data_IF_102748460747
#
_entry.id   IF_102748460747
#
_cell.length_a   1.000
_cell.length_b   1.000
_cell.length_c   1.000
_cell.angle_alpha   90.00
_cell.angle_beta   90.00
_cell.angle_gamma   90.00
#
_symmetry.space_group_name_H-M   'P 1'
#
loop_
_entity.id
_entity.type
_entity.pdbx_description
1 polymer ?
#
# COMPACT_ATOMS: atom_id res chain seq x y z
N UNK A 1 -13.24 -9.18 -8.22
CA UNK A 1 -13.40 -7.47 -9.01
C UNK A 1 -12.43 -6.59 -9.51
N UNK A 2 -11.33 -7.00 -8.63
CA UNK A 2 -10.80 -5.89 -9.16
C UNK A 2 -9.74 -6.47 -10.57
N UNK A 3 -9.56 -7.42 -11.30
CA UNK A 3 -9.38 -8.03 -12.75
C UNK A 3 -10.28 -7.14 -13.35
N UNK A 4 -11.99 -7.22 -12.77
CA UNK A 4 -12.56 -6.46 -14.07
C UNK A 4 -12.44 -5.19 -13.88
N UNK A 5 -11.99 -4.58 -12.63
CA UNK A 5 -11.60 -3.30 -12.58
C UNK A 5 -10.80 -2.84 -13.57
N UNK A 6 -9.48 -3.31 -13.17
CA UNK A 6 -8.44 -2.94 -14.04
C UNK A 6 -8.54 -3.32 -16.21
N UNK A 7 -9.49 -4.08 -16.25
CA UNK A 7 -9.59 -4.52 -17.57
C UNK A 7 -10.50 -2.60 -18.11
N UNK A 8 -11.64 -2.61 -17.32
CA UNK A 8 -12.04 -1.54 -17.61
C UNK A 8 -10.95 -0.27 -17.49
N UNK A 9 -10.74 0.05 -16.34
CA UNK A 9 -10.01 1.40 -16.70
C UNK A 9 -8.87 1.00 -17.72
N UNK A 10 -8.28 -0.27 -18.69
CA UNK A 10 -7.16 0.22 -19.50
C UNK A 10 -7.77 0.48 -21.09
N UNK A 11 -9.60 -0.55 -20.89
CA UNK A 11 -9.96 -0.15 -22.88
C UNK A 11 -10.75 1.39 -22.19
N UNK A 12 -11.32 1.81 -21.13
CA UNK A 12 -10.95 3.11 -21.39
C UNK A 12 -10.52 4.00 -21.54
N UNK A 13 -9.12 3.94 -20.83
CA UNK A 13 -7.74 4.86 -21.28
C UNK A 13 -7.85 4.65 -22.42
N UNK A 14 -7.52 3.30 -22.99
CA UNK A 14 -6.61 2.67 -24.28
C UNK A 14 -7.69 3.27 -25.71
N UNK A 15 -9.02 3.66 -25.39
CA UNK A 15 -9.96 3.89 -26.46
C UNK A 15 -9.76 5.69 -26.17
N UNK A 16 -10.09 6.45 -24.73
CA UNK A 16 -10.14 6.96 -24.59
C UNK A 16 -9.11 8.65 -25.11
N UNK A 17 -8.09 8.21 -24.72
CA UNK A 17 -6.87 8.81 -24.72
C UNK A 17 -6.21 9.38 -26.27
N UNK A 18 -6.30 7.90 -27.20
CA UNK A 18 -5.62 8.41 -28.54
C UNK A 18 -7.20 8.98 -29.28
N UNK A 19 -7.92 8.79 -29.21
CA UNK A 19 -9.33 9.45 -29.70
C UNK A 19 -9.75 11.16 -29.48
N UNK A 20 -9.51 11.11 -28.12
CA UNK A 20 -9.40 12.44 -27.81
C UNK A 20 -8.24 13.48 -28.57
N UNK A 21 -6.71 12.76 -28.48
CA UNK A 21 -5.43 13.39 -29.03
C UNK A 21 -6.22 14.12 -30.57
N UNK A 22 -6.75 12.87 -31.79
CA UNK A 22 -6.72 12.93 -32.97
C UNK A 22 -8.22 13.81 -33.05
N UNK A 23 -8.99 14.05 -32.35
CA UNK A 23 -10.05 15.23 -31.94
C UNK A 23 -9.10 16.67 -31.73
N UNK A 24 -8.10 16.89 -31.04
CA UNK A 24 -7.66 17.98 -30.68
C UNK A 24 -7.03 18.25 -31.63
N UNK A 25 -6.08 17.72 -32.26
CA UNK A 25 -5.39 18.26 -33.48
C UNK A 25 -6.43 18.68 -34.44
N UNK A 26 -7.33 17.74 -35.00
CA UNK A 26 -8.50 18.11 -36.19
C UNK A 26 -9.05 19.67 -35.12
N UNK A 27 -9.54 20.41 -33.88
CA UNK A 27 -9.94 21.23 -33.72
C UNK A 27 -8.58 22.44 -33.80
N UNK A 28 -7.57 22.28 -33.73
CA UNK A 28 -6.72 23.23 -33.65
C UNK A 28 -5.91 23.40 -34.97
N UNK A 29 -6.19 22.74 -35.93
CA UNK A 29 -5.99 22.84 -37.70
C UNK A 29 -6.95 24.37 -37.89
N UNK A 30 -6.04 25.39 -38.54
CA UNK A 30 -6.66 26.29 -39.06
C UNK A 30 -7.35 25.91 -40.47
N UNK A 31 -7.39 24.21 -40.74
CA UNK A 31 -8.05 24.05 -42.19
C UNK A 31 -9.20 23.23 -42.34
N UNK A 32 -9.68 23.22 -40.89
CA UNK A 32 -10.90 22.32 -41.03
C UNK A 32 -12.23 22.84 -40.82
N UNK A 33 -13.16 22.35 -41.23
CA UNK A 33 -14.26 23.92 -41.52
C UNK A 33 -14.91 23.55 -40.34
N UNK A 34 -16.03 24.57 -40.05
CA UNK A 34 -17.01 24.78 -38.84
C UNK A 34 -17.48 23.55 -38.66
N UNK A 35 -18.55 22.91 -39.47
CA UNK A 35 -18.93 21.92 -39.44
C UNK A 35 -18.08 20.50 -39.40
N UNK A 36 -17.30 20.72 -39.50
CA UNK A 36 -15.83 19.37 -38.92
C UNK A 36 -15.56 19.52 -37.52
N UNK A 37 -15.10 21.17 -37.55
CA UNK A 37 -15.01 21.10 -36.14
C UNK A 37 -16.47 20.96 -35.07
N UNK A 38 -17.86 21.46 -35.11
CA UNK A 38 -18.65 20.95 -34.51
C UNK A 38 -18.94 19.79 -34.54
N UNK A 39 -18.74 18.81 -35.58
CA UNK A 39 -19.07 17.03 -35.39
C UNK A 39 -17.85 16.43 -34.07
N UNK A 40 -16.68 17.12 -34.63
CA UNK A 40 -15.40 16.95 -33.61
C UNK A 40 -15.76 16.72 -31.85
N UNK A 41 -16.49 18.66 -31.76
CA UNK A 41 -16.59 18.92 -30.53
C UNK A 41 -17.72 17.82 -29.63
N UNK A 42 -18.70 17.23 -30.98
CA UNK A 42 -19.83 16.53 -30.43
C UNK A 42 -19.18 15.19 -30.20
N UNK A 43 -18.22 14.54 -30.69
CA UNK A 43 -17.75 12.84 -30.69
C UNK A 43 -17.12 13.37 -29.08
N UNK A 44 -16.34 14.52 -29.02
CA UNK A 44 -15.10 14.58 -27.08
C UNK A 44 -16.15 14.53 -26.36
N UNK A 45 -17.66 15.45 -26.41
CA UNK A 45 -18.14 15.32 -25.51
C UNK A 45 -18.84 14.62 -25.24
N UNK A 46 -19.45 13.17 -25.97
CA UNK A 46 -20.26 12.01 -25.94
C UNK A 46 -19.62 11.20 -25.38
N UNK A 47 -18.47 10.80 -26.40
CA UNK A 47 -17.68 9.72 -26.00
C UNK A 47 -16.75 9.64 -25.38
N UNK A 48 -15.73 10.81 -25.60
CA UNK A 48 -14.29 10.68 -24.95
C UNK A 48 -13.99 11.14 -23.57
N UNK A 49 -14.54 12.37 -23.08
CA UNK A 49 -15.23 12.83 -21.98
C UNK A 49 -15.27 12.05 -20.60
N UNK A 50 -16.66 11.16 -20.53
CA UNK A 50 -17.23 9.96 -20.17
C UNK A 50 -16.33 8.71 -19.74
N UNK A 51 -15.74 9.22 -21.04
CA UNK A 51 -14.85 7.31 -21.32
C UNK A 51 -13.93 7.53 -20.11
N UNK A 52 -13.21 8.88 -20.66
CA UNK A 52 -11.46 9.18 -19.89
C UNK A 52 -11.73 9.67 -18.21
N UNK A 53 -12.65 10.28 -18.24
CA UNK A 53 -13.35 10.48 -17.03
C UNK A 53 -13.57 9.17 -15.90
N UNK A 54 -14.17 8.37 -16.34
CA UNK A 54 -14.53 6.52 -15.78
C UNK A 54 -13.06 5.82 -15.90
N UNK A 55 -12.56 5.88 -17.08
CA UNK A 55 -10.87 5.15 -16.81
C UNK A 55 -10.17 6.08 -16.15
N UNK A 56 -9.99 7.48 -15.86
CA UNK A 56 -9.37 7.98 -14.71
C UNK A 56 -9.84 7.57 -13.09
N UNK A 57 -10.75 8.02 -12.73
CA UNK A 57 -11.48 7.79 -11.91
C UNK A 57 -11.23 6.18 -11.43
N UNK A 58 -11.77 4.79 -12.09
CA UNK A 58 -11.29 3.58 -11.96
C UNK A 58 -10.14 3.56 -11.53
N UNK A 59 -9.13 3.90 -11.97
CA UNK A 59 -7.25 4.02 -11.90
C UNK A 59 -7.38 4.44 -10.71
N UNK A 60 -7.79 5.81 -10.29
CA UNK A 60 -7.13 6.11 -8.62
C UNK A 60 -7.94 5.18 -7.75
N UNK A 61 -9.17 5.12 -8.33
CA UNK A 61 -9.89 3.93 -6.67
C UNK A 61 -8.96 2.90 -6.83
N UNK A 62 -8.73 2.04 -7.80
CA UNK A 62 -7.52 1.19 -7.31
C UNK A 62 -6.34 1.30 -7.31
N UNK A 63 -5.38 2.37 -6.97
CA UNK A 63 -4.62 2.49 -6.64
C UNK A 63 -4.98 3.06 -4.60
N UNK A 64 -5.95 3.39 -4.66
CA UNK A 64 -6.26 3.75 -3.10
C UNK A 64 -6.96 2.29 -2.55
N UNK A 65 -7.17 1.76 -3.05
CA UNK A 65 -7.65 0.37 -2.69
C UNK A 65 -6.52 -0.62 -2.14
N UNK A 66 -5.77 -0.30 -3.23
CA UNK A 66 -4.25 -1.24 -2.82
C UNK A 66 -3.84 -0.34 -1.88
N UNK A 67 -3.64 0.91 -1.58
CA UNK A 67 -2.86 1.19 -0.92
C UNK A 67 -3.53 1.04 0.96
N UNK A 68 -5.00 0.77 0.88
CA UNK A 68 -5.83 0.56 1.78
C UNK A 68 -5.51 -0.73 2.98
N UNK A 69 -5.43 -1.40 1.35
CA UNK A 69 -5.54 -3.10 1.68
C UNK A 69 -3.93 -2.88 2.47
N UNK A 70 -2.84 -3.02 1.66
CA UNK A 70 -1.61 -2.39 1.90
C UNK A 70 -1.33 -2.26 3.83
N UNK A 71 -1.74 -1.12 3.83
CA UNK A 71 -1.88 -0.66 5.33
C UNK A 71 -2.71 -1.57 6.53
N UNK A 72 -3.74 -1.89 6.25
CA UNK A 72 -4.51 -2.96 7.14
C UNK A 72 -3.63 -3.78 6.82
N UNK A 73 -2.86 -4.88 6.33
CA UNK A 73 -1.78 -6.28 6.43
C UNK A 73 -0.83 -5.25 7.07
N UNK A 74 0.05 -4.66 7.28
CA UNK A 74 0.73 -4.00 7.82
C UNK A 74 0.37 -3.50 9.24
N UNK A 75 -0.77 -3.03 9.46
CA UNK A 75 -1.59 -2.80 10.76
C UNK A 75 -1.78 -4.04 11.45
N UNK A 76 -1.97 -4.86 11.13
CA UNK A 76 -2.65 -6.88 11.55
C UNK A 76 -1.22 -7.28 12.00
N UNK A 77 -0.48 -6.74 11.19
CA UNK A 77 1.32 -7.38 11.66
C UNK A 77 1.80 -6.95 12.71
N UNK A 78 1.93 -5.75 12.78
CA UNK A 78 1.66 -4.47 14.28
C UNK A 78 1.51 -5.07 15.42
N UNK A 79 0.16 -5.24 14.74
CA UNK A 79 -1.10 -5.99 16.30
C UNK A 79 -0.61 -7.20 16.97
N UNK A 80 0.19 -8.18 16.02
CA UNK A 80 0.17 -9.69 16.12
C UNK A 80 1.41 -9.49 17.02
N UNK A 81 2.30 -8.39 16.35
CA UNK A 81 3.56 -8.75 16.88
C UNK A 81 3.66 -7.86 18.31
N UNK A 82 2.95 -6.87 18.39
CA UNK A 82 2.86 -6.46 19.51
C UNK A 82 1.71 -7.48 20.73
N UNK A 83 0.73 -8.23 20.14
CA UNK A 83 0.33 -8.89 20.72
C UNK A 83 1.36 -10.29 21.51
N UNK A 84 2.48 -10.78 20.51
CA UNK A 84 3.08 -11.66 20.93
C UNK A 84 4.48 -10.78 21.94
N UNK A 85 4.82 -9.80 21.67
CA UNK A 85 5.71 -8.88 22.34
C UNK A 85 4.77 -8.85 24.14
N UNK A 86 3.72 -8.66 24.10
CA UNK A 86 3.32 -8.19 25.57
C UNK A 86 3.31 -9.18 26.18
N UNK A 87 2.66 -10.56 25.55
CA UNK A 87 2.50 -11.98 26.13
C UNK A 87 3.55 -12.40 26.64
N UNK A 88 4.35 -12.44 25.87
CA UNK A 88 6.65 -12.85 26.25
C UNK A 88 6.85 -11.78 27.53
N UNK A 89 6.68 -10.76 27.85
CA UNK A 89 6.82 -9.70 28.49
C UNK A 89 5.90 -10.45 30.18
N UNK A 90 4.87 -10.37 29.85
CA UNK A 90 4.22 -11.13 30.68
C UNK A 90 4.71 -12.55 31.49
N UNK A 91 4.60 -13.32 30.26
CA UNK A 91 4.89 -14.85 30.99
C UNK A 91 6.29 -15.45 31.36
N UNK A 92 7.53 -13.90 30.92
CA UNK A 92 8.64 -14.08 31.50
C UNK A 92 9.47 -13.02 32.35
N UNK A 93 8.47 -12.87 33.19
CA UNK A 93 8.78 -11.58 33.77
C UNK A 93 9.69 -10.80 33.66
N UNK A 94 9.04 -10.24 31.87
CA UNK A 94 9.96 -9.16 31.25
C UNK A 94 11.59 -9.43 30.38
N UNK A 95 11.89 -10.76 30.56
CA UNK A 95 12.78 -10.97 30.01
C UNK A 95 12.17 -11.51 28.56
N UNK A 96 13.03 -11.25 27.79
CA UNK A 96 13.14 -11.78 26.47
C UNK A 96 14.09 -11.66 25.13
N UNK A 97 14.38 -12.79 24.70
CA UNK A 97 15.53 -13.51 23.96
C UNK A 97 14.96 -13.07 22.85
N UNK A 98 15.86 -12.68 21.81
CA UNK A 98 15.68 -12.83 19.90
C UNK A 98 14.98 -13.98 19.25
N UNK A 99 15.47 -15.04 20.09
CA UNK A 99 14.86 -16.40 19.39
C UNK A 99 13.74 -16.32 19.85
N UNK A 100 12.86 -16.19 21.36
CA UNK A 100 11.80 -16.11 21.66
C UNK A 100 10.81 -15.18 20.58
N UNK A 101 11.24 -14.44 20.85
CA UNK A 101 10.61 -13.36 19.92
C UNK A 101 10.50 -13.61 18.41
N UNK A 102 11.09 -14.04 17.59
CA UNK A 102 11.42 -14.61 16.42
C UNK A 102 10.31 -15.80 16.25
N UNK A 103 10.62 -16.69 16.63
CA UNK A 103 10.00 -18.28 17.22
C UNK A 103 8.35 -17.96 17.68
N UNK A 104 8.09 -16.83 18.31
CA UNK A 104 6.48 -17.05 18.67
C UNK A 104 6.02 -15.86 17.82
N UNK A 105 6.25 -15.21 17.52
CA UNK A 105 5.98 -13.85 16.02
C UNK A 105 6.08 -15.09 14.71
N UNK A 106 6.79 -15.60 14.46
CA UNK A 106 7.11 -16.38 13.59
C UNK A 106 7.54 -15.45 12.47
N UNK A 107 8.68 -14.42 12.73
CA UNK A 107 9.90 -13.52 12.27
C UNK A 107 11.14 -14.14 12.05
N UNK A 108 11.82 -13.72 10.88
CA UNK A 108 13.04 -13.62 10.55
C UNK A 108 14.05 -13.39 12.04
N UNK A 109 14.63 -13.91 12.71
CA UNK A 109 15.99 -13.82 13.74
C UNK A 109 15.74 -12.06 13.37
N UNK A 110 16.44 -11.60 12.46
CA UNK A 110 17.34 -10.38 12.32
C UNK A 110 15.79 -9.25 12.61
N UNK A 111 14.68 -9.64 11.89
CA UNK A 111 13.23 -8.96 12.36
C UNK A 111 13.44 -8.75 13.68
N UNK A 112 12.99 -10.00 13.96
CA UNK A 112 12.76 -10.23 15.91
C UNK A 112 13.97 -9.50 16.42
N UNK A 113 15.39 -9.05 16.33
CA UNK A 113 16.30 -8.47 16.84
C UNK A 113 15.91 -6.64 16.55
N UNK A 114 15.77 -6.16 15.75
CA UNK A 114 15.43 -4.92 15.29
C UNK A 114 13.99 -4.91 15.61
N UNK A 115 13.01 -5.76 16.23
CA UNK A 115 11.74 -5.21 16.59
C UNK A 115 12.04 -5.06 18.32
N UNK A 116 13.08 -5.95 18.98
CA UNK A 116 13.16 -5.75 20.05
C UNK A 116 14.15 -4.94 20.86
N UNK A 117 14.99 -4.20 19.87
CA UNK A 117 16.12 -3.18 19.49
C UNK A 117 15.22 -1.88 19.81
N UNK A 118 13.86 -1.55 19.03
CA UNK A 118 13.37 -0.41 18.48
C UNK A 118 12.05 -0.25 20.09
N UNK A 119 11.79 -1.49 20.79
CA UNK A 119 11.38 -1.80 21.99
C UNK A 119 12.02 -1.15 23.18
N UNK A 120 13.20 -1.60 23.27
CA UNK A 120 14.54 -1.66 24.06
C UNK A 120 14.54 0.04 24.17
N UNK A 121 14.76 0.48 22.94
CA UNK A 121 14.71 2.27 23.26
C UNK A 121 13.80 2.78 23.48
N UNK A 122 11.96 2.33 23.18
CA UNK A 122 11.12 3.32 23.93
C UNK A 122 11.05 3.16 25.17
N UNK A 123 11.04 1.97 25.58
CA UNK A 123 10.94 1.25 26.95
C UNK A 123 12.03 1.68 27.73
N UNK A 124 13.12 1.53 27.41
CA UNK A 124 14.38 1.82 28.53
C UNK A 124 14.63 0.57 28.51
N UNK A 125 14.52 -0.63 28.20
CA UNK A 125 14.96 -1.93 28.30
C UNK A 125 16.35 -1.79 28.76
N UNK A 126 16.84 -2.78 29.80
CA UNK A 126 18.64 -3.33 29.98
C UNK A 126 18.57 -4.83 29.36
N UNK A 127 19.88 -4.54 28.83
CA UNK A 127 20.05 -6.54 28.54
C UNK A 127 20.53 -7.01 29.61
N UNK A 128 20.57 -8.47 29.89
CA UNK A 128 20.68 -9.37 30.94
C UNK A 128 21.51 -10.35 30.21
N UNK A 129 22.53 -10.44 30.49
CA UNK A 129 23.57 -12.27 30.64
C UNK A 129 22.76 -13.14 31.15
N UNK A 130 22.29 -14.54 31.20
CA UNK A 130 22.59 -15.37 31.89
C UNK A 130 24.11 -16.06 32.22
N UNK A 131 24.01 -17.15 33.16
CA UNK A 131 24.98 -17.77 33.31
C UNK A 131 25.36 -18.85 32.33
N UNK A 132 24.60 -19.15 31.07
CA UNK A 132 25.14 -19.56 30.11
C UNK A 132 25.64 -18.75 29.27
N UNK A 133 25.35 -17.39 28.80
CA UNK A 133 25.80 -16.55 28.28
C UNK A 133 24.83 -15.90 27.18
N UNK A 134 23.61 -16.19 27.27
CA UNK A 134 22.32 -16.16 26.44
C UNK A 134 22.04 -14.77 26.68
N UNK A 135 22.33 -13.65 25.96
CA UNK A 135 21.54 -12.06 26.02
C UNK A 135 20.23 -11.72 25.53
N UNK A 136 19.55 -11.60 27.14
CA UNK A 136 17.81 -11.06 26.82
C UNK A 136 17.69 -9.95 27.23
N UNK A 137 17.14 -9.13 26.25
CA UNK A 137 16.15 -7.85 26.86
C UNK A 137 15.49 -7.82 27.89
N UNK A 138 15.53 -7.23 28.89
CA UNK A 138 15.05 -7.11 29.95
C UNK A 138 14.17 -5.75 29.93
N UNK A 139 12.86 -6.09 30.19
CA UNK A 139 11.92 -4.99 30.22
C UNK A 139 11.20 -4.60 31.73
N UNK A 140 11.32 -3.25 32.23
CA UNK A 140 10.60 -3.16 33.67
C UNK A 140 9.34 -2.38 32.81
N UNK A 141 8.28 -3.00 33.92
CA UNK A 141 6.89 -2.40 33.90
C UNK A 141 6.51 -1.95 35.52
#
# INVERSE_FOLDING_TARGET
MKLVKKFLAVCFLLFGIPFSAAVIIDILNPKTTEKDKNAAIAALTIFTLPSTMIGGWLSWSLVQQNRKEKALILASEQQRLESVFLKLVETNAGKITVLQMAKNADIPIQSSKQYLDEKAQELNAGFEVDEEGNVSYKFSF
#
